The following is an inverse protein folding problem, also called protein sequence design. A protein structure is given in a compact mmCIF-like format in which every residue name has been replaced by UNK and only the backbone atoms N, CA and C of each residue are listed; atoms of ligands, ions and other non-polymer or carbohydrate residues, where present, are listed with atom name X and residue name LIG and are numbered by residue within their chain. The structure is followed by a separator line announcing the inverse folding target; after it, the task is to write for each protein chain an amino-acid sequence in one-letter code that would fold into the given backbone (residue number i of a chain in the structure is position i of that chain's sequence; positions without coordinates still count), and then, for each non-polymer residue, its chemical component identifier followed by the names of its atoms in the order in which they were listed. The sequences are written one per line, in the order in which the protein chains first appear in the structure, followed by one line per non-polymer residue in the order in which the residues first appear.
data_IF_287972569886
#
_entry.id   IF_287972569886
#
_cell.length_a   1.000
_cell.length_b   1.000
_cell.length_c   1.000
_cell.angle_alpha   90.00
_cell.angle_beta   90.00
_cell.angle_gamma   90.00
#
_symmetry.space_group_name_H-M   'P 1'
#
loop_
_entity.id
_entity.type
_entity.pdbx_description
1 polymer ?
#
# COMPACT_ATOMS: atom_id res chain seq x y z
N UNK A 1 -1.67 1.67 -28.58
CA UNK A 1 -0.23 1.69 -28.67
C UNK A 1 0.14 1.03 -30.35
N UNK A 2 0.49 1.68 -31.39
CA UNK A 2 1.38 1.18 -32.24
C UNK A 2 2.57 0.50 -31.74
N UNK A 3 2.83 -0.76 -33.41
CA UNK A 3 4.15 -1.15 -32.99
C UNK A 3 5.19 -1.03 -33.31
N UNK A 4 5.24 0.34 -33.67
CA UNK A 4 6.42 1.20 -33.66
C UNK A 4 6.88 1.85 -32.03
N UNK A 5 5.50 2.36 -31.44
CA UNK A 5 5.83 2.73 -29.94
C UNK A 5 6.11 1.06 -29.23
N UNK A 6 5.44 -0.01 -29.44
CA UNK A 6 5.47 -1.00 -28.19
C UNK A 6 7.11 -1.65 -28.88
N UNK A 7 7.89 -1.54 -30.32
CA UNK A 7 8.99 -1.69 -30.16
C UNK A 7 10.24 -1.27 -28.92
N UNK A 8 9.57 0.71 -29.11
CA UNK A 8 10.47 1.39 -28.35
C UNK A 8 10.32 1.55 -26.83
N UNK A 9 9.14 0.56 -25.96
CA UNK A 9 8.77 0.79 -24.80
C UNK A 9 9.83 -0.28 -24.68
N UNK A 10 9.41 -1.67 -25.67
CA UNK A 10 10.51 -2.94 -24.99
C UNK A 10 11.85 -2.69 -25.09
N UNK A 11 12.81 -1.59 -26.03
CA UNK A 11 14.03 -1.52 -26.03
C UNK A 11 14.70 -2.50 -27.25
N UNK A 12 13.73 -2.73 -28.26
CA UNK A 12 14.29 -3.41 -29.64
C UNK A 12 14.51 -2.41 -30.64
N UNK A 13 15.65 -1.88 -30.81
CA UNK A 13 16.17 -0.62 -31.69
C UNK A 13 16.14 -1.22 -33.23
N UNK A 14 16.52 -2.88 -33.24
CA UNK A 14 16.34 -3.19 -34.93
C UNK A 14 15.11 -3.10 -35.53
N UNK A 15 13.87 -3.13 -34.48
CA UNK A 15 12.49 -3.19 -34.92
C UNK A 15 12.53 -1.50 -35.30
N UNK A 16 12.72 -0.80 -34.08
CA UNK A 16 12.90 0.74 -34.61
C UNK A 16 13.15 1.32 -35.87
N UNK A 17 14.32 0.88 -35.75
CA UNK A 17 15.15 1.65 -36.90
C UNK A 17 14.51 1.17 -38.24
N UNK A 18 14.53 -0.18 -38.33
CA UNK A 18 13.50 -1.15 -39.41
C UNK A 18 12.27 -0.28 -39.72
N UNK A 19 11.03 0.54 -39.15
CA UNK A 19 9.92 1.13 -39.26
C UNK A 19 10.18 2.50 -39.12
N UNK A 20 11.27 3.23 -38.79
CA UNK A 20 11.46 4.81 -38.79
C UNK A 20 11.70 4.79 -40.26
N UNK A 21 12.74 3.76 -40.79
CA UNK A 21 13.00 3.91 -42.70
C UNK A 21 11.85 3.58 -43.40
N UNK A 22 10.50 3.46 -42.83
CA UNK A 22 9.44 3.60 -44.11
C UNK A 22 8.45 4.88 -44.10
N UNK A 23 9.06 5.22 -45.30
CA UNK A 23 8.14 6.77 -45.47
C UNK A 23 7.02 6.60 -45.58
N UNK A 24 6.42 5.94 -46.02
CA UNK A 24 4.69 4.99 -46.23
C UNK A 24 4.05 4.97 -45.24
N UNK A 25 4.68 4.24 -44.30
CA UNK A 25 4.00 3.61 -42.80
C UNK A 25 4.34 4.73 -41.50
N UNK A 26 4.90 5.29 -41.40
CA UNK A 26 4.93 6.29 -40.52
C UNK A 26 5.77 7.72 -40.36
N UNK A 27 4.82 8.41 -39.90
CA UNK A 27 4.72 9.58 -40.01
C UNK A 27 6.10 10.61 -39.63
N UNK A 28 6.64 11.57 -39.75
CA UNK A 28 7.41 12.27 -38.86
C UNK A 28 7.59 12.51 -37.74
N UNK A 29 6.16 12.64 -36.98
CA UNK A 29 5.55 12.98 -35.33
C UNK A 29 6.36 11.50 -35.03
N UNK A 30 5.67 10.87 -35.64
CA UNK A 30 5.52 9.05 -34.88
C UNK A 30 7.15 8.64 -34.73
N UNK A 31 8.14 9.09 -35.48
CA UNK A 31 9.37 9.32 -35.36
C UNK A 31 9.98 9.59 -34.12
N UNK A 32 9.81 10.91 -34.64
CA UNK A 32 10.32 11.74 -33.17
C UNK A 32 10.08 11.05 -31.73
N UNK A 33 8.58 10.69 -31.38
CA UNK A 33 7.99 9.77 -30.61
C UNK A 33 9.13 8.60 -30.11
N UNK A 34 8.77 7.85 -30.77
CA UNK A 34 9.33 6.85 -31.25
C UNK A 34 11.14 6.57 -30.56
N UNK A 35 11.64 7.72 -30.96
CA UNK A 35 13.19 7.74 -30.88
C UNK A 35 13.72 8.77 -29.39
N UNK A 36 12.68 9.23 -28.83
CA UNK A 36 12.55 10.12 -27.68
C UNK A 36 12.31 8.85 -26.75
N UNK A 37 10.57 7.71 -26.73
CA UNK A 37 10.61 7.03 -25.82
C UNK A 37 11.53 6.25 -25.93
N UNK A 38 12.77 5.74 -26.91
CA UNK A 38 13.20 4.51 -27.07
C UNK A 38 14.83 4.86 -26.38
N UNK A 39 14.95 6.53 -26.38
CA UNK A 39 15.81 6.98 -25.25
C UNK A 39 15.26 7.09 -24.00
N UNK A 40 14.91 7.28 -24.04
CA UNK A 40 14.02 7.04 -22.53
C UNK A 40 14.02 5.56 -22.02
N UNK A 41 13.86 4.68 -22.59
CA UNK A 41 14.24 3.27 -22.23
C UNK A 41 15.47 2.73 -22.50
N UNK A 42 16.04 3.27 -23.08
CA UNK A 42 17.84 3.23 -22.49
C UNK A 42 18.48 3.85 -21.47
N UNK A 43 17.65 5.24 -21.07
CA UNK A 43 18.41 5.40 -19.58
C UNK A 43 17.24 4.43 -18.38
N UNK A 44 16.36 3.94 -18.58
CA UNK A 44 15.61 3.27 -17.71
C UNK A 44 15.99 1.65 -17.54
N UNK A 45 15.77 1.17 -18.58
CA UNK A 45 15.82 -0.24 -18.93
C UNK A 45 17.38 -0.53 -19.32
N UNK A 46 18.14 -0.15 -20.55
CA UNK A 46 19.70 -0.50 -20.71
C UNK A 46 20.94 0.13 -19.83
N UNK A 47 20.34 1.39 -19.01
CA UNK A 47 21.40 1.63 -18.30
C UNK A 47 22.23 2.64 -19.43
N UNK A 48 21.68 2.63 -20.42
CA UNK A 48 22.95 3.25 -21.71
C UNK A 48 22.60 5.21 -21.86
N UNK A 49 23.40 5.96 -21.12
CA UNK A 49 22.91 7.18 -20.99
C UNK A 49 23.54 8.09 -22.54
N UNK A 50 24.98 7.23 -22.92
CA UNK A 50 24.91 7.85 -24.37
C UNK A 50 24.05 7.18 -25.47
N UNK A 51 24.26 6.30 -25.61
CA UNK A 51 22.50 5.55 -26.58
C UNK A 51 21.86 6.26 -26.65
N UNK A 52 20.99 6.65 -25.44
CA UNK A 52 20.41 7.50 -25.27
C UNK A 52 19.85 9.44 -25.63
N UNK A 53 21.17 9.15 -25.63
CA UNK A 53 21.99 10.89 -25.98
C UNK A 53 21.66 11.07 -27.17
N UNK A 54 22.34 10.44 -28.35
CA UNK A 54 22.40 10.04 -29.51
C UNK A 54 20.91 9.60 -30.30
N UNK A 55 20.24 9.08 -29.63
CA UNK A 55 18.32 9.00 -29.93
C UNK A 55 17.70 10.35 -29.79
N UNK A 56 18.04 11.06 -28.74
CA UNK A 56 17.38 12.18 -28.47
C UNK A 56 17.60 13.52 -29.18
N UNK A 57 19.11 13.68 -29.88
CA UNK A 57 19.83 14.37 -30.47
C UNK A 57 19.10 14.00 -31.99
N UNK A 58 19.21 12.67 -32.44
CA UNK A 58 18.46 12.25 -33.74
C UNK A 58 17.14 12.89 -33.63
N UNK A 59 16.35 12.69 -32.42
CA UNK A 59 15.10 13.24 -32.45
C UNK A 59 14.81 14.70 -33.01
N UNK A 60 15.57 15.62 -31.98
CA UNK A 60 15.80 16.83 -32.56
C UNK A 60 16.45 17.64 -33.48
N UNK A 61 17.12 16.29 -33.95
CA UNK A 61 17.39 16.96 -35.74
C UNK A 61 16.03 16.92 -36.66
N UNK A 62 15.37 15.58 -36.23
CA UNK A 62 14.12 15.48 -36.90
C UNK A 62 13.16 16.77 -36.77
N UNK A 63 12.89 17.23 -35.38
CA UNK A 63 12.44 18.33 -35.20
C UNK A 63 12.44 19.38 -35.66
N UNK A 64 13.62 20.16 -35.91
CA UNK A 64 14.21 21.22 -36.13
C UNK A 64 14.79 21.33 -37.67
N UNK A 65 14.55 20.36 -38.73
CA UNK A 65 14.80 20.16 -40.26
C UNK A 65 14.61 21.42 -40.95
N UNK A 66 15.62 21.97 -41.38
CA UNK A 66 16.10 23.15 -42.14
C UNK A 66 15.25 23.35 -43.11
N UNK A 67 14.00 22.19 -43.68
CA UNK A 67 13.55 21.69 -44.70
C UNK A 67 11.88 21.46 -44.39
N UNK A 68 11.83 21.68 -43.17
CA UNK A 68 10.38 21.30 -42.47
C UNK A 68 9.94 22.28 -41.39
N UNK A 69 8.55 22.51 -41.42
CA UNK A 69 8.34 23.10 -40.06
C UNK A 69 8.78 22.77 -39.02
N UNK A 70 9.32 23.25 -38.27
CA UNK A 70 9.67 23.02 -36.70
C UNK A 70 8.81 22.58 -35.87
N UNK A 71 8.92 21.08 -35.72
CA UNK A 71 7.67 20.67 -34.55
C UNK A 71 8.16 20.69 -33.01
N UNK A 72 7.67 21.32 -32.34
CA UNK A 72 8.29 22.21 -30.75
C UNK A 72 7.13 20.98 -30.04
N UNK A 73 8.24 20.54 -28.89
CA UNK A 73 7.46 20.01 -27.73
C UNK A 73 6.89 20.66 -26.88
N UNK A 74 5.85 19.95 -26.23
CA UNK A 74 4.64 20.89 -25.82
C UNK A 74 5.19 21.54 -24.80
N UNK A 75 4.24 22.59 -24.06
CA UNK A 75 4.77 23.44 -23.29
C UNK A 75 4.10 23.18 -21.92
N UNK A 76 5.17 22.73 -20.84
CA UNK A 76 4.83 22.48 -19.88
C UNK A 76 4.19 23.60 -18.46
N UNK A 77 3.18 24.00 -18.56
CA UNK A 77 2.77 24.79 -17.83
C UNK A 77 2.85 24.17 -15.88
N UNK A 78 2.60 23.42 -16.02
CA UNK A 78 2.29 22.93 -14.24
C UNK A 78 3.99 21.65 -14.91
N UNK A 79 4.45 22.05 -13.30
CA UNK A 79 5.63 21.21 -13.05
C UNK A 79 5.52 19.90 -12.27
N UNK A 80 5.94 18.87 -11.86
CA UNK A 80 5.50 17.99 -11.18
C UNK A 80 7.09 18.62 -10.03
N UNK A 81 6.37 18.36 -8.92
CA UNK A 81 7.63 18.52 -7.97
C UNK A 81 8.75 17.17 -7.66
N UNK A 82 7.84 15.87 -7.57
CA UNK A 82 8.51 14.52 -7.54
C UNK A 82 9.85 14.65 -8.91
N UNK A 83 9.55 15.20 -9.93
CA UNK A 83 10.66 15.24 -11.00
C UNK A 83 11.79 16.50 -10.27
N UNK A 84 11.51 16.91 -9.27
CA UNK A 84 12.28 18.57 -9.09
C UNK A 84 12.05 19.62 -9.81
N UNK A 85 10.53 19.98 -10.50
CA UNK A 85 10.47 20.99 -11.68
C UNK A 85 10.78 20.91 -12.99
N UNK A 86 11.80 19.82 -12.93
CA UNK A 86 12.10 19.65 -14.15
C UNK A 86 11.34 19.71 -15.75
N UNK A 87 11.97 20.33 -16.98
CA UNK A 87 11.05 20.39 -17.70
C UNK A 87 11.99 19.98 -18.94
N UNK A 88 10.82 19.32 -19.72
CA UNK A 88 11.66 18.66 -21.00
C UNK A 88 12.64 19.37 -21.96
N UNK A 89 13.47 19.13 -22.11
CA UNK A 89 15.01 20.35 -22.70
C UNK A 89 13.86 20.11 -24.41
N UNK A 90 13.77 21.40 -25.02
CA UNK A 90 12.82 21.82 -26.06
C UNK A 90 14.24 22.37 -27.26
N UNK A 91 15.05 22.26 -26.79
CA UNK A 91 16.10 22.89 -28.09
C UNK A 91 17.26 22.49 -28.47
N UNK A 92 17.98 22.07 -29.46
CA UNK A 92 18.88 21.15 -29.17
C UNK A 92 20.78 21.22 -28.68
N UNK A 93 21.07 22.50 -28.17
CA UNK A 93 21.72 23.20 -27.66
C UNK A 93 21.48 22.55 -26.48
N UNK A 94 20.40 22.73 -25.69
CA UNK A 94 20.33 21.75 -24.17
C UNK A 94 20.74 20.21 -23.85
N UNK A 95 20.49 20.30 -25.23
CA UNK A 95 21.32 18.48 -25.05
C UNK A 95 22.71 17.97 -24.95
N UNK A 96 23.51 19.35 -24.92
CA UNK A 96 25.31 19.22 -25.21
C UNK A 96 25.54 18.46 -23.75
N UNK A 97 24.98 19.40 -22.81
CA UNK A 97 25.55 19.07 -21.29
C UNK A 97 24.94 17.95 -20.47
N UNK A 98 23.68 17.36 -21.00
CA UNK A 98 23.04 16.37 -20.26
C UNK A 98 23.87 15.34 -19.98
N UNK A 99 25.09 15.16 -20.67
CA UNK A 99 25.58 14.15 -20.20
C UNK A 99 26.79 14.21 -18.72
N UNK A 100 26.72 15.69 -18.33
CA UNK A 100 27.15 15.94 -17.08
C UNK A 100 26.46 15.65 -15.91
N UNK A 101 25.38 15.78 -16.17
CA UNK A 101 23.93 15.73 -15.56
C UNK A 101 23.06 14.30 -15.30
N UNK A 102 23.65 13.12 -14.78
CA UNK A 102 22.92 11.53 -15.33
C UNK A 102 21.91 11.84 -14.34
N UNK A 103 21.44 13.07 -13.22
CA UNK A 103 20.21 12.91 -12.51
C UNK A 103 19.00 13.81 -13.44
N UNK A 104 19.09 14.89 -14.21
CA UNK A 104 18.60 15.52 -14.74
C UNK A 104 17.70 14.56 -16.04
N UNK A 105 19.11 13.91 -16.73
CA UNK A 105 18.97 12.55 -17.82
C UNK A 105 17.89 11.92 -17.58
N UNK A 106 17.61 11.43 -16.25
CA UNK A 106 16.73 10.42 -15.61
C UNK A 106 15.15 11.29 -15.62
N UNK A 107 15.14 12.57 -15.05
CA UNK A 107 13.83 13.15 -14.90
C UNK A 107 13.74 13.53 -16.65
N UNK A 108 13.85 13.78 -17.61
CA UNK A 108 13.99 13.81 -18.79
C UNK A 108 13.38 12.22 -19.64
N UNK A 109 14.06 11.50 -19.22
CA UNK A 109 13.72 10.06 -19.04
C UNK A 109 12.07 10.18 -18.65
N UNK A 110 11.49 10.43 -17.81
CA UNK A 110 10.39 10.36 -16.86
C UNK A 110 9.03 11.03 -17.51
N UNK A 111 10.27 12.39 -17.98
CA UNK A 111 8.95 13.24 -18.46
C UNK A 111 8.45 12.57 -20.19
N UNK A 112 9.78 12.40 -20.68
CA UNK A 112 9.26 12.05 -22.03
C UNK A 112 8.49 10.65 -22.14
N UNK A 113 8.30 9.55 -21.33
CA UNK A 113 7.54 8.82 -20.71
C UNK A 113 6.58 8.88 -21.09
N UNK A 114 5.86 9.89 -19.38
CA UNK A 114 4.63 10.35 -19.64
C UNK A 114 3.48 11.48 -20.41
N UNK A 115 4.32 12.15 -21.02
CA UNK A 115 4.14 12.53 -22.48
C UNK A 115 3.78 12.08 -23.43
N UNK A 116 4.71 10.71 -23.56
CA UNK A 116 4.44 10.15 -25.43
C UNK A 116 3.41 9.02 -24.41
N UNK A 117 3.18 8.15 -23.51
CA UNK A 117 2.58 6.64 -23.14
C UNK A 117 1.43 7.21 -22.23
N UNK A 118 1.54 8.88 -21.72
CA UNK A 118 0.34 8.77 -20.77
C UNK A 118 0.57 8.26 -19.32
N UNK A 119 -0.07 8.85 -18.55
CA UNK A 119 0.03 8.40 -16.94
C UNK A 119 -1.05 6.91 -16.88
N UNK A 120 -1.91 6.81 -17.55
CA UNK A 120 -2.81 5.64 -17.80
C UNK A 120 -1.79 4.15 -18.10
N UNK A 121 -0.71 4.14 -18.94
CA UNK A 121 0.06 3.22 -19.30
C UNK A 121 0.72 2.57 -18.06
N UNK A 122 1.04 1.51 -17.95
CA UNK A 122 1.21 0.39 -16.55
C UNK A 122 3.32 1.03 -16.85
N UNK A 123 3.91 1.10 -18.01
CA UNK A 123 5.44 1.38 -17.86
C UNK A 123 5.64 2.32 -17.28
N UNK A 124 4.49 3.88 -17.22
CA UNK A 124 4.92 4.83 -16.74
C UNK A 124 5.03 5.48 -15.32
N UNK A 125 3.69 4.49 -14.58
CA UNK A 125 3.99 4.54 -13.00
C UNK A 125 5.20 3.71 -12.57
N UNK A 126 5.28 1.93 -13.56
CA UNK A 126 6.27 1.17 -13.54
C UNK A 126 7.93 2.02 -13.54
N UNK A 127 8.27 2.63 -14.03
CA UNK A 127 9.74 3.22 -14.24
C UNK A 127 9.46 4.42 -13.12
N UNK A 128 8.76 5.19 -12.93
CA UNK A 128 8.77 6.42 -11.81
C UNK A 128 8.98 5.45 -10.60
N UNK A 129 8.44 4.19 -10.32
CA UNK A 129 8.88 3.39 -9.16
C UNK A 129 10.07 3.12 -9.48
N UNK A 130 10.79 2.59 -10.53
CA UNK A 130 11.76 1.84 -10.66
C UNK A 130 13.07 2.98 -10.16
N UNK A 131 13.02 4.18 -10.69
CA UNK A 131 14.10 5.22 -10.40
C UNK A 131 13.41 5.43 -9.19
N UNK A 132 12.74 5.25 -8.13
CA UNK A 132 12.64 5.74 -6.67
C UNK A 132 13.02 4.46 -6.08
N UNK A 133 13.02 3.64 -6.69
CA UNK A 133 14.16 2.39 -5.85
C UNK A 133 15.59 2.12 -6.12
N UNK A 134 15.99 2.69 -7.45
CA UNK A 134 17.26 3.25 -7.66
C UNK A 134 17.76 4.21 -6.69
N UNK A 135 16.90 5.37 -6.41
CA UNK A 135 16.96 6.35 -5.21
C UNK A 135 17.35 5.66 -4.02
N UNK A 136 16.67 4.74 -3.77
CA UNK A 136 16.87 4.31 -2.12
C UNK A 136 17.65 3.33 -1.95
N UNK A 137 17.81 2.51 -3.45
CA UNK A 137 19.36 1.33 -3.26
C UNK A 137 20.57 2.40 -2.79
N UNK A 138 20.74 3.89 -3.73
CA UNK A 138 21.59 4.87 -3.50
C UNK A 138 21.50 5.86 -2.27
N UNK A 139 20.48 5.47 -1.06
CA UNK A 139 20.13 6.08 -0.07
C UNK A 139 19.71 7.53 -0.22
N UNK A 140 19.24 7.45 -0.98
CA UNK A 140 18.22 9.02 -1.50
C UNK A 140 16.59 8.68 -0.92
N UNK A 141 16.28 8.20 0.37
CA UNK A 141 14.87 7.90 0.50
C UNK A 141 13.84 8.51 -0.05
N UNK A 142 14.17 10.15 0.63
CA UNK A 142 13.31 11.19 -0.10
C UNK A 142 12.69 11.28 -0.95
N UNK A 143 13.61 11.05 -1.94
CA UNK A 143 13.07 11.07 -3.24
C UNK A 143 12.59 9.76 -3.89
N UNK A 144 12.85 8.39 -2.94
CA UNK A 144 12.14 7.54 -3.56
C UNK A 144 10.58 7.03 -3.18
N UNK A 145 10.44 8.22 -1.92
CA UNK A 145 9.53 8.08 -1.56
C UNK A 145 8.32 9.57 -2.33
N UNK A 146 8.90 10.80 -2.74
CA UNK A 146 8.46 11.34 -3.61
C UNK A 146 8.20 10.97 -4.86
N UNK A 147 8.76 10.04 -5.47
CA UNK A 147 8.69 9.77 -6.68
C UNK A 147 7.41 8.38 -6.86
N UNK A 148 7.55 7.81 -5.59
CA UNK A 148 6.30 6.26 -5.19
C UNK A 148 4.98 7.27 -5.08
N UNK A 149 5.20 8.43 -4.57
CA UNK A 149 4.06 9.02 -4.26
C UNK A 149 2.96 9.44 -5.07
N UNK A 150 4.14 9.94 -5.77
CA UNK A 150 3.74 10.67 -7.38
C UNK A 150 3.26 9.39 -8.21
N UNK A 151 3.78 8.55 -8.37
CA UNK A 151 3.27 7.23 -9.01
C UNK A 151 2.19 6.48 -8.75
N UNK A 152 1.94 6.68 -7.12
CA UNK A 152 0.60 6.10 -6.62
C UNK A 152 -0.70 6.90 -6.69
N UNK A 153 -0.57 8.64 -6.58
CA UNK A 153 -1.85 9.40 -7.38
C UNK A 153 -2.06 9.69 -8.24
N UNK A 154 -1.18 8.71 -9.31
CA UNK A 154 -1.26 8.71 -10.62
C UNK A 154 -1.87 7.40 -11.15
N UNK A 155 -1.50 6.05 -10.45
CA UNK A 155 -2.61 4.88 -10.24
C UNK A 155 -3.83 5.13 -10.10
N UNK A 156 -4.14 6.00 -8.63
CA UNK A 156 -5.59 6.08 -8.03
C UNK A 156 -6.81 6.67 -8.93
N UNK A 157 -5.86 7.75 -9.43
CA UNK A 157 -6.17 8.77 -10.65
C UNK A 157 -6.95 7.97 -11.71
N UNK A 158 -6.39 7.06 -12.46
CA UNK A 158 -6.57 6.42 -13.65
C UNK A 158 -6.72 4.99 -13.31
N UNK A 159 -6.64 4.61 -12.86
CA UNK A 159 -6.90 3.08 -12.63
C UNK A 159 -8.23 2.53 -11.55
N UNK A 160 -8.74 1.55 -12.08
CA UNK A 160 -10.16 0.87 -11.19
C UNK A 160 -9.66 1.05 -9.81
N UNK A 161 -10.55 1.13 -8.86
CA UNK A 161 -10.69 0.88 -7.62
C UNK A 161 -9.84 -0.60 -7.51
N UNK A 162 -9.48 -0.89 -6.23
CA UNK A 162 -8.75 -2.51 -6.09
C UNK A 162 -7.58 -2.63 -7.05
N UNK A 163 -6.94 -1.84 -8.69
CA UNK A 163 -6.09 -2.49 -9.13
C UNK A 163 -4.59 -2.68 -8.47
N UNK A 164 -4.71 -4.16 -8.69
CA UNK A 164 -2.95 -5.33 -8.50
C UNK A 164 -1.97 -3.92 -8.49
N UNK A 165 -1.77 -3.19 -9.47
CA UNK A 165 -0.99 -2.42 -9.49
C UNK A 165 -0.84 -1.66 -8.52
N UNK A 166 -2.08 -0.67 -7.98
CA UNK A 166 -2.09 0.16 -6.84
C UNK A 166 -1.98 -0.66 -5.62
N UNK A 167 -2.38 -1.90 -5.77
CA UNK A 167 -2.09 -2.64 -4.57
C UNK A 167 -0.50 -3.13 -4.31
N UNK A 168 0.38 -3.29 -5.13
CA UNK A 168 1.49 -3.69 -5.14
C UNK A 168 2.65 -2.35 -5.48
N UNK A 169 2.11 -1.14 -5.61
CA UNK A 169 2.80 0.12 -5.07
C UNK A 169 2.57 0.66 -3.34
N UNK A 170 1.36 0.15 -2.91
CA UNK A 170 1.35 0.72 -1.79
C UNK A 170 1.89 -0.53 -0.64
N UNK A 171 2.25 -1.70 -0.93
CA UNK A 171 2.65 -2.59 -0.66
C UNK A 171 4.35 -2.35 -0.43
N UNK A 172 4.87 -1.77 -1.62
CA UNK A 172 5.94 -1.72 -1.69
C UNK A 172 6.72 -0.83 -0.73
N UNK A 173 5.91 0.47 -0.27
CA UNK A 173 5.49 1.58 0.74
C UNK A 173 6.15 0.51 2.43
N UNK A 174 5.73 -0.46 2.16
CA UNK A 174 5.23 -0.89 3.86
C UNK A 174 7.18 -1.91 4.00
N UNK A 175 7.10 -2.50 2.56
CA UNK A 175 8.85 -2.84 2.70
C UNK A 175 9.86 -2.03 2.73
N UNK A 176 9.61 -1.09 2.12
CA UNK A 176 10.69 0.23 2.12
C UNK A 176 10.50 0.91 3.87
N UNK A 177 9.25 1.24 4.10
CA UNK A 177 9.03 1.69 5.60
C UNK A 177 9.87 0.64 6.79
N UNK A 178 9.42 -0.53 6.63
CA UNK A 178 9.76 -1.54 7.73
C UNK A 178 11.47 -1.92 7.40
N UNK A 179 12.15 -1.84 6.11
CA UNK A 179 13.32 -1.92 6.33
C UNK A 179 14.09 -0.57 6.72
N UNK A 180 13.83 0.71 6.72
CA UNK A 180 14.32 1.93 7.14
C UNK A 180 14.19 1.64 8.58
N UNK A 181 13.25 1.26 8.84
CA UNK A 181 13.38 1.05 10.71
C UNK A 181 13.95 0.05 10.65
N UNK A 182 14.11 -0.75 10.49
CA UNK A 182 14.94 -1.88 10.79
C UNK A 182 16.46 -1.57 11.04
N UNK A 183 16.98 -0.51 9.72
CA UNK A 183 18.25 -0.25 9.15
C UNK A 183 18.70 1.14 10.05
N UNK A 184 18.14 1.61 10.76
CA UNK A 184 17.89 3.11 10.65
C UNK A 184 19.22 3.50 11.59
N UNK A 185 19.94 4.54 11.13
CA UNK A 185 21.08 4.74 11.70
C UNK A 185 22.21 4.07 11.12
N UNK A 186 21.74 3.14 10.52
CA UNK A 186 22.99 1.80 9.95
C UNK A 186 23.82 2.47 8.72
N UNK A 187 24.73 2.05 8.24
CA UNK A 187 25.13 2.60 6.80
C UNK A 187 24.87 1.45 6.03
N UNK A 188 24.62 2.59 4.61
CA UNK A 188 23.87 1.04 4.12
C UNK A 188 24.83 0.53 2.95
N UNK A 189 24.58 -0.05 2.10
CA UNK A 189 25.93 -1.04 1.12
C UNK A 189 27.16 0.62 0.15
N UNK A 190 26.23 1.44 0.37
CA UNK A 190 27.04 2.70 -0.26
C UNK A 190 27.62 3.81 1.10
N UNK A 191 27.81 3.35 1.96
CA UNK A 191 28.51 3.96 3.39
C UNK A 191 27.25 5.30 3.92
N UNK A 192 25.91 5.33 2.92
CA UNK A 192 24.64 6.68 3.53
C UNK A 192 24.45 5.72 4.65
N UNK A 193 24.44 6.72 5.85
CA UNK A 193 23.58 6.43 6.65
C UNK A 193 21.35 6.28 6.22
N UNK A 194 21.11 5.28 7.24
CA UNK A 194 19.54 5.01 6.84
C UNK A 194 19.14 6.23 7.70
N UNK A 195 17.95 6.98 7.14
CA UNK A 195 17.41 7.97 8.05
C UNK A 195 16.27 7.69 8.87
N UNK A 196 15.81 7.88 9.84
CA UNK A 196 14.68 7.49 10.24
C UNK A 196 13.12 7.96 9.78
N UNK A 197 12.41 6.91 9.89
CA UNK A 197 11.01 7.04 8.60
C UNK A 197 10.12 8.25 9.47
N UNK A 198 9.79 9.59 8.35
CA UNK A 198 8.89 10.81 8.98
C UNK A 198 7.80 9.83 9.14
N UNK A 199 6.85 10.55 10.08
CA UNK A 199 6.01 10.39 10.62
C UNK A 199 4.67 10.48 9.86
N UNK A 200 4.88 11.36 8.94
CA UNK A 200 3.84 11.89 7.46
C UNK A 200 3.75 11.37 6.78
N UNK A 201 5.41 10.91 6.13
CA UNK A 201 5.25 9.52 5.21
C UNK A 201 4.54 8.65 5.48
N UNK A 202 4.86 7.98 6.26
CA UNK A 202 3.69 6.49 6.82
C UNK A 202 2.30 7.09 6.84
N UNK A 203 2.05 8.21 7.43
CA UNK A 203 0.46 8.62 7.24
C UNK A 203 0.24 8.78 6.44
N UNK A 204 0.71 9.68 5.36
CA UNK A 204 0.20 10.06 4.17
C UNK A 204 -0.06 8.63 3.23
N UNK A 205 0.90 7.30 2.72
CA UNK A 205 0.39 6.22 2.85
C UNK A 205 -0.19 5.74 3.05
N UNK A 206 -0.54 5.35 4.34
CA UNK A 206 -1.71 5.03 4.97
C UNK A 206 -2.95 5.75 4.46
N UNK A 207 -3.21 7.02 4.69
CA UNK A 207 -4.21 7.67 4.32
C UNK A 207 -4.79 7.54 2.68
N UNK A 208 -3.63 7.39 1.52
CA UNK A 208 -3.89 6.43 0.45
C UNK A 208 -4.55 5.31 0.23
N UNK A 209 -3.93 4.26 1.36
CA UNK A 209 -4.40 3.57 1.41
C UNK A 209 -5.66 2.68 1.94
N UNK A 210 -6.11 3.31 3.09
CA UNK A 210 -7.81 3.95 3.56
C UNK A 210 -8.49 4.31 2.89
N UNK A 211 -8.10 4.83 1.57
CA UNK A 211 -8.93 5.58 0.28
C UNK A 211 -9.35 4.41 -0.27
N UNK A 212 -8.52 3.95 -0.72
CA UNK A 212 -8.91 2.72 -1.99
C UNK A 212 -9.47 1.50 -1.10
N UNK A 213 -9.10 1.34 0.37
CA UNK A 213 -10.18 0.55 1.09
C UNK A 213 -11.61 0.96 0.75
N UNK A 214 -11.71 2.11 1.04
CA UNK A 214 -12.90 2.60 1.01
C UNK A 214 -13.49 2.65 -0.39
N UNK A 215 -13.02 2.93 -1.33
CA UNK A 215 -13.15 3.13 -2.83
C UNK A 215 -13.82 1.46 -3.41
N UNK A 216 -12.58 0.34 -2.89
CA UNK A 216 -12.91 -0.92 -2.91
C UNK A 216 -14.30 -1.32 -2.53
N UNK A 217 -15.18 -0.91 -1.05
CA UNK A 217 -15.72 -1.08 -0.43
C UNK A 217 -17.49 -1.03 -1.58
N UNK A 218 -17.34 0.73 -1.81
CA UNK A 218 -18.09 0.81 -2.68
C UNK A 218 -18.46 0.40 -3.97
N UNK A 219 -17.24 -0.05 -4.74
CA UNK A 219 -17.13 -0.53 -5.99
C UNK A 219 -17.81 -2.45 -5.99
N UNK A 220 -17.98 -2.44 -4.40
CA UNK A 220 -17.75 -4.29 -4.36
C UNK A 220 -19.55 -4.38 -3.78
N UNK A 221 -20.21 -2.81 -3.80
CA UNK A 221 -21.89 -3.19 -3.28
C UNK A 221 -22.52 -3.95 -5.07
N UNK A 222 -23.53 -4.52 -4.83
CA UNK A 222 -24.43 -5.39 -5.69
C UNK A 222 -24.89 -4.86 -6.31
N UNK A 223 -25.29 -5.15 -7.68
CA UNK A 223 -24.36 -6.22 -8.14
C UNK A 223 -22.93 -5.93 -8.99
N UNK A 224 -21.66 -6.62 -8.45
CA UNK A 224 -20.48 -6.23 -8.34
C UNK A 224 -19.82 -7.85 -8.82
N UNK A 225 -19.12 -8.08 -10.15
CA UNK A 225 -18.27 -9.03 -10.29
C UNK A 225 -16.73 -9.19 -9.84
N UNK A 226 -16.45 -8.10 -8.85
CA UNK A 226 -15.25 -8.16 -8.27
C UNK A 226 -15.03 -9.21 -7.36
N UNK A 227 -13.39 -9.44 -7.49
CA UNK A 227 -13.48 -10.32 -6.44
C UNK A 227 -12.85 -9.82 -5.41
N UNK A 228 -13.79 -10.04 -3.65
CA UNK A 228 -13.27 -9.31 -2.56
C UNK A 228 -11.88 -9.94 -1.96
N UNK A 229 -11.54 -10.86 -2.84
CA UNK A 229 -10.05 -10.87 -2.28
C UNK A 229 -8.89 -9.90 -2.55
N UNK A 230 -9.38 -9.05 -3.76
CA UNK A 230 -8.50 -7.33 -3.51
C UNK A 230 -8.81 -6.66 -2.63
N UNK A 231 -10.03 -6.50 -2.17
CA UNK A 231 -10.32 -5.88 -1.14
C UNK A 231 -9.47 -6.14 0.52
N UNK A 232 -9.57 -7.83 0.59
CA UNK A 232 -9.18 -7.90 1.59
C UNK A 232 -7.27 -7.68 1.22
N UNK A 233 -6.93 -7.80 0.56
CA UNK A 233 -5.61 -7.46 0.46
C UNK A 233 -4.89 -6.08 0.45
N UNK A 234 -5.93 -5.22 0.19
CA UNK A 234 -5.77 -4.01 0.35
C UNK A 234 -5.52 -3.46 1.87
N UNK A 235 -6.68 -4.16 2.52
CA UNK A 235 -6.66 -3.74 4.15
C UNK A 235 -6.00 -4.65 4.61
N UNK A 236 -5.46 -5.37 4.53
CA UNK A 236 -3.93 -6.34 5.00
C UNK A 236 -2.68 -5.85 4.56
N UNK A 237 -2.77 -4.78 3.77
CA UNK A 237 -1.61 -3.88 3.41
C UNK A 237 -1.35 -2.25 4.25
N UNK A 238 -3.15 -1.95 4.54
CA UNK A 238 -3.44 -0.62 5.33
C UNK A 238 -2.88 -0.70 6.35
N UNK A 239 -3.23 -2.64 7.21
CA UNK A 239 -2.69 -2.59 8.53
C UNK A 239 -1.20 -2.93 8.36
N UNK A 240 -0.29 -3.41 7.89
CA UNK A 240 0.75 -3.19 7.85
C UNK A 240 1.18 -1.88 7.88
N UNK A 241 0.50 -0.87 7.63
CA UNK A 241 1.17 0.81 7.34
C UNK A 241 0.70 1.48 8.89
N UNK A 242 -0.30 1.04 8.88
CA UNK A 242 -1.10 0.49 10.40
C UNK A 242 -0.12 0.80 11.50
N UNK A 243 -0.11 -0.73 11.34
CA UNK A 243 1.54 -1.14 12.48
C UNK A 243 2.92 -0.60 12.19
N UNK A 244 3.23 -0.33 11.02
CA UNK A 244 4.16 0.25 11.21
C UNK A 244 4.06 2.26 12.52
N UNK A 245 3.29 2.66 11.44
CA UNK A 245 2.77 3.60 12.44
C UNK A 245 2.67 3.64 13.65
N UNK A 246 1.85 2.28 14.24
CA UNK A 246 2.17 2.10 16.15
C UNK A 246 3.35 2.00 16.39
N UNK A 247 4.46 1.72 15.65
CA UNK A 247 5.64 1.04 16.03
C UNK A 247 6.73 2.53 16.10
N UNK A 248 6.39 3.67 15.73
CA UNK A 248 7.02 4.93 16.22
C UNK A 248 5.69 5.51 16.99
N UNK A 249 4.74 5.65 17.29
CA UNK A 249 4.07 5.98 18.39
C UNK A 249 4.40 6.38 19.82
N UNK A 250 6.00 6.20 20.33
CA UNK A 250 6.74 6.67 21.57
C UNK A 250 6.80 7.90 21.18
N UNK A 251 7.32 7.95 19.80
CA UNK A 251 8.08 9.46 19.80
C UNK A 251 7.20 10.55 19.09
N UNK A 252 5.67 9.98 19.55
CA UNK A 252 4.73 11.28 19.21
C UNK A 252 4.39 12.33 19.92
N UNK A 253 4.56 13.38 19.12
CA UNK A 253 3.56 14.64 19.71
C UNK A 253 2.15 14.22 19.50
N UNK A 254 1.10 15.07 20.99
CA UNK A 254 0.14 14.92 20.89
C UNK A 254 -0.94 15.15 19.85
N UNK A 255 -0.49 15.86 18.63
CA UNK A 255 -0.87 16.29 17.42
C UNK A 255 -0.79 15.01 16.23
N UNK A 256 0.29 14.49 16.74
CA UNK A 256 0.62 13.11 15.54
C UNK A 256 0.19 12.19 15.98
N UNK A 257 -0.24 12.38 17.34
CA UNK A 257 -1.35 10.86 18.31
C UNK A 257 -2.67 11.00 17.58
N UNK A 258 -3.40 12.50 17.88
CA UNK A 258 -4.53 12.71 17.00
C UNK A 258 -4.78 12.18 15.51
N UNK A 259 -3.92 12.62 14.86
CA UNK A 259 -3.96 12.46 13.77
C UNK A 259 -3.86 10.99 13.07
N UNK A 260 -2.75 10.33 13.80
CA UNK A 260 -2.56 8.55 13.82
C UNK A 260 -4.41 8.43 13.87
N UNK A 261 -4.97 8.44 15.00
CA UNK A 261 -6.00 7.77 15.84
C UNK A 261 -7.44 8.67 14.87
N UNK A 262 -7.39 9.40 14.44
CA UNK A 262 -8.37 10.18 13.52
C UNK A 262 -8.28 9.47 12.23
N UNK A 263 -7.22 9.36 11.89
CA UNK A 263 -6.94 8.21 10.46
C UNK A 263 -7.19 6.84 10.56
N UNK A 264 -6.56 5.98 11.46
CA UNK A 264 -7.34 4.72 12.09
C UNK A 264 -8.44 4.83 12.25
N UNK A 265 -9.72 6.07 12.83
CA UNK A 265 -10.68 6.00 12.96
C UNK A 265 -11.69 5.58 12.11
N UNK A 266 -11.03 6.52 10.98
CA UNK A 266 -11.98 6.76 9.39
C UNK A 266 -11.28 5.29 8.84
N UNK A 267 -10.87 4.48 9.25
CA UNK A 267 -10.75 2.89 8.40
C UNK A 267 -11.99 2.12 9.31
N UNK A 268 -11.70 2.26 10.63
CA UNK A 268 -12.46 1.52 11.48
C UNK A 268 -14.17 1.89 11.23
N UNK A 269 -14.60 3.07 10.74
CA UNK A 269 -16.30 3.51 11.02
C UNK A 269 -16.59 3.09 9.74
N UNK A 270 -16.13 3.14 9.07
CA UNK A 270 -16.31 2.15 7.43
C UNK A 270 -16.44 0.73 7.53
N UNK A 271 -16.71 0.29 8.68
CA UNK A 271 -17.13 -1.22 9.13
C UNK A 271 -16.66 -2.04 7.98
N UNK A 272 -15.74 -2.21 7.76
CA UNK A 272 -14.77 -2.88 6.58
C UNK A 272 -14.49 -4.80 7.16
N UNK A 273 -15.64 -5.62 6.12
CA UNK A 273 -15.07 -6.62 6.26
C UNK A 273 -14.15 -7.33 5.32
N UNK A 274 -13.08 -7.77 5.47
CA UNK A 274 -12.43 -9.03 4.80
C UNK A 274 -12.83 -10.14 4.38
N UNK A 275 -11.78 -11.22 4.04
CA UNK A 275 -11.99 -12.40 3.75
C UNK A 275 -12.82 -13.37 4.87
N UNK A 276 -13.80 -13.96 5.20
CA UNK A 276 -14.74 -14.64 6.17
C UNK A 276 -15.29 -13.75 7.13
N UNK A 277 -15.41 -12.63 6.64
CA UNK A 277 -16.02 -11.62 7.60
C UNK A 277 -15.73 -10.94 8.50
N UNK A 278 -14.19 -11.12 8.28
CA UNK A 278 -12.99 -10.59 9.44
C UNK A 278 -13.26 -9.15 9.51
N UNK A 279 -12.89 -8.61 10.28
CA UNK A 279 -13.01 -6.86 10.71
C UNK A 279 -11.18 -6.26 10.68
N UNK A 280 -11.17 -5.33 10.92
CA UNK A 280 -9.18 -4.78 10.60
C UNK A 280 -8.95 -5.34 12.09
N UNK A 281 -9.84 -5.15 13.46
CA UNK A 281 -9.05 -6.08 14.55
C UNK A 281 -9.13 -7.51 14.60
N UNK A 282 -9.75 -8.11 13.74
CA UNK A 282 -9.53 -9.73 13.65
C UNK A 282 -8.19 -9.87 12.95
N UNK A 283 -8.18 -9.29 11.98
CA UNK A 283 -6.91 -9.29 10.97
C UNK A 283 -6.05 -8.94 11.93
N UNK A 284 -5.79 -8.20 12.36
CA UNK A 284 -4.81 -7.24 13.33
C UNK A 284 -4.40 -8.91 15.03
N UNK A 285 -5.13 -9.47 14.78
CA UNK A 285 -5.04 -10.66 16.02
C UNK A 285 -4.70 -11.84 15.44
N UNK A 286 -4.49 -11.78 14.00
CA UNK A 286 -4.64 -13.32 13.44
C UNK A 286 -2.87 -13.51 12.84
N UNK A 287 -2.31 -14.24 12.99
CA UNK A 287 -1.45 -14.57 12.46
C UNK A 287 -1.06 -14.82 10.81
N UNK A 288 -2.31 -15.21 10.01
CA UNK A 288 -2.27 -15.88 8.91
C UNK A 288 -2.33 -14.28 8.02
N UNK A 289 -2.71 -13.19 8.73
CA UNK A 289 -2.14 -11.60 8.01
C UNK A 289 -1.14 -10.94 8.27
N UNK A 290 0.03 -12.00 8.34
CA UNK A 290 1.59 -11.67 8.43
C UNK A 290 1.98 -11.80 7.10
N UNK A 291 0.95 -12.75 6.22
CA UNK A 291 1.60 -12.66 4.60
C UNK A 291 0.67 -12.01 3.90
N UNK A 292 1.32 -10.86 3.00
CA UNK A 292 0.49 -10.07 2.35
C UNK A 292 1.43 -10.12 0.63
N UNK A 293 2.77 -10.92 1.07
CA UNK A 293 3.41 -11.36 -0.48
C UNK A 293 4.55 -12.27 0.03
N UNK A 294 5.94 -12.14 -0.35
CA UNK A 294 6.68 -12.43 -0.10
C UNK A 294 7.94 -12.23 0.97
N UNK A 295 7.73 -11.24 1.36
CA UNK A 295 8.11 -10.01 2.32
C UNK A 295 7.58 -9.49 3.70
N UNK A 296 7.43 -9.82 4.92
CA UNK A 296 6.80 -9.70 6.39
C UNK A 296 7.15 -8.34 6.68
N UNK A 297 6.57 -7.69 6.17
CA UNK A 297 6.80 -6.20 6.63
C UNK A 297 6.59 -5.77 8.15
N UNK A 298 5.52 -6.22 8.68
CA UNK A 298 5.39 -6.35 10.13
C UNK A 298 5.08 -7.75 10.32
N UNK A 299 5.30 -8.43 11.76
CA UNK A 299 4.49 -9.34 12.45
C UNK A 299 3.24 -8.63 13.06
N UNK A 300 2.49 -9.70 12.65
CA UNK A 300 1.26 -10.36 13.20
C UNK A 300 1.06 -11.20 13.73
N UNK A 301 0.63 -11.68 15.27
CA UNK A 301 -0.45 -9.90 15.81
C UNK A 301 0.46 -9.04 16.89
N UNK A 302 -0.06 -8.34 16.25
CA UNK A 302 0.58 -6.69 17.00
C UNK A 302 -0.15 -5.84 18.25
N UNK A 303 0.24 -6.24 19.30
CA UNK A 303 -0.30 -5.36 20.36
C UNK A 303 -0.83 -3.96 20.46
N UNK A 304 0.47 -3.37 19.70
CA UNK A 304 0.41 -1.74 20.52
C UNK A 304 -0.75 -1.60 18.88
N UNK A 305 -0.45 -2.37 17.89
CA UNK A 305 -1.70 -1.82 16.55
C UNK A 305 -3.23 -2.07 17.34
N UNK A 306 -3.31 -3.11 17.82
CA UNK A 306 -4.55 -3.84 18.57
C UNK A 306 -5.46 -3.03 19.59
N UNK A 307 -4.01 -2.25 20.70
CA UNK A 307 -4.43 -1.07 21.30
C UNK A 307 -5.12 0.10 20.44
N UNK A 308 -4.54 0.67 19.56
CA UNK A 308 -4.48 2.12 18.77
C UNK A 308 -6.11 1.66 18.48
N UNK A 309 -6.34 0.62 17.78
CA UNK A 309 -7.70 0.05 16.73
C UNK A 309 -8.76 0.22 18.18
N UNK A 310 -8.66 0.03 19.28
CA UNK A 310 -9.56 -0.47 19.98
C UNK A 310 -9.73 1.13 20.96
N UNK A 311 -8.94 1.72 20.76
CA UNK A 311 -8.90 3.21 21.31
C UNK A 311 -9.48 4.00 20.53
N UNK A 312 -9.81 3.80 19.24
CA UNK A 312 -10.55 4.90 18.45
C UNK A 312 -11.70 4.05 18.01
N UNK A 313 -12.06 2.68 18.97
CA UNK A 313 -13.53 2.57 19.16
C UNK A 313 -14.07 1.18 18.24
N UNK A 314 -12.92 0.39 17.72
CA UNK A 314 -12.99 -1.13 17.17
C UNK A 314 -13.85 -1.85 17.41
N UNK A 315 -14.62 -2.61 17.91
CA UNK A 315 -15.69 -3.21 18.06
C UNK A 315 -15.08 -5.01 19.09
N UNK A 316 -14.48 -4.59 19.93
CA UNK A 316 -13.71 -5.97 20.70
C UNK A 316 -14.10 -7.53 20.86
N UNK A 317 -15.73 -7.42 20.27
CA UNK A 317 -16.70 -8.51 20.52
C UNK A 317 -17.33 -8.90 18.88
N UNK A 318 -16.74 -7.81 18.21
CA UNK A 318 -17.25 -8.10 16.41
C UNK A 318 -16.81 -9.70 16.26
N UNK A 319 -17.77 -10.34 15.45
CA UNK A 319 -18.10 -11.88 15.02
C UNK A 319 -17.65 -11.89 13.39
N UNK A 320 -17.03 -12.58 13.16
CA UNK A 320 -16.35 -12.88 12.02
C UNK A 320 -17.68 -14.25 11.25
N UNK A 321 -17.61 -14.65 9.76
CA UNK A 321 -18.38 -15.67 9.37
C UNK A 321 -18.53 -17.09 10.48
N UNK A 322 -17.04 -17.31 11.00
CA UNK A 322 -17.43 -18.28 12.04
C UNK A 322 -17.53 -18.41 12.99
N UNK A 323 -18.36 -17.36 13.42
CA UNK A 323 -18.98 -17.25 14.84
C UNK A 323 -17.41 -16.10 15.54
N UNK A 324 -15.86 -16.35 15.32
CA UNK A 324 -14.97 -16.11 15.87
C UNK A 324 -15.30 -14.18 16.51
N UNK A 325 -14.59 -14.08 17.62
CA UNK A 325 -13.97 -12.70 18.15
C UNK A 325 -12.74 -12.42 17.84
N UNK A 326 -12.04 -11.43 17.81
CA UNK A 326 -10.57 -11.19 18.07
C UNK A 326 -10.08 -12.11 18.70
N UNK A 327 -10.84 -12.08 20.33
CA UNK A 327 -10.05 -12.38 21.37
C UNK A 327 -10.12 -14.66 21.20
N UNK A 328 -10.69 -15.31 20.15
CA UNK A 328 -10.65 -16.51 19.96
C UNK A 328 -9.48 -16.50 18.53
N UNK A 329 -9.11 -15.36 17.89
CA UNK A 329 -7.94 -15.68 16.89
C UNK A 329 -6.66 -15.51 17.74
N UNK A 330 -6.64 -14.66 19.18
CA UNK A 330 -5.42 -14.35 19.48
C UNK A 330 -5.27 -15.77 20.48
N UNK A 331 -6.15 -16.56 20.56
CA UNK A 331 -6.10 -18.00 21.50
C UNK A 331 -6.01 -19.09 20.41
N UNK A 332 -6.02 -18.76 19.07
CA UNK A 332 -5.59 -19.44 18.36
C UNK A 332 -4.42 -19.29 17.48
N UNK A 333 -3.48 -18.63 17.72
CA UNK A 333 -1.92 -18.12 17.83
C UNK A 333 -1.33 -19.45 18.57
N UNK A 334 -0.67 -19.86 18.36
CA UNK A 334 0.54 -20.98 18.81
C UNK A 334 1.83 -20.22 18.90
N UNK A 335 2.53 -20.25 20.34
CA UNK A 335 1.85 -20.04 21.36
C UNK A 335 0.47 -18.52 21.00
N UNK A 336 -0.15 -18.60 22.12
CA UNK A 336 -1.15 -16.95 22.28
C UNK A 336 0.00 -16.36 22.93
N UNK A 337 -0.17 -14.60 22.48
CA UNK A 337 0.34 -13.75 23.32
C UNK A 337 -0.11 -13.31 24.00
N UNK A 338 0.44 -13.66 25.61
CA UNK A 338 -0.09 -12.86 26.63
C UNK A 338 -0.67 -11.25 26.57
N UNK A 339 0.36 -10.62 26.30
CA UNK A 339 0.03 -9.00 25.87
C UNK A 339 -1.10 -9.09 25.05
N UNK A 340 -1.39 -9.72 23.99
CA UNK A 340 -2.32 -10.01 23.29
C UNK A 340 -4.03 -9.56 23.80
N UNK A 341 -3.55 -10.64 24.48
CA UNK A 341 -5.41 -11.12 25.27
C UNK A 341 -5.27 -10.45 26.27
N UNK A 342 -4.82 -9.87 27.24
CA UNK A 342 -4.58 -8.72 28.48
C UNK A 342 -4.87 -7.70 27.56
N UNK A 343 -4.73 -6.50 26.40
CA UNK A 343 -5.20 -5.45 26.04
C UNK A 343 -6.60 -5.78 25.21
N UNK A 344 -7.18 -7.00 24.77
CA UNK A 344 -8.14 -7.35 24.42
C UNK A 344 -9.51 -7.17 25.52
N UNK A 345 -8.74 -7.62 26.65
CA UNK A 345 -9.63 -7.97 27.72
C UNK A 345 -9.80 -6.84 28.66
N UNK A 346 -8.70 -6.11 28.39
CA UNK A 346 -8.72 -4.62 29.53
C UNK A 346 -10.25 -3.98 28.40
N UNK A 347 -9.82 -3.80 27.33
CA UNK A 347 -11.05 -2.59 26.13
C UNK A 347 -12.43 -4.03 26.37
N UNK A 348 -12.58 -5.19 27.06
CA UNK A 348 -14.00 -5.39 27.21
C UNK A 348 -13.86 -6.65 26.91
N UNK A 349 -13.37 -7.23 26.12
CA UNK A 349 -13.26 -8.23 25.41
C UNK A 349 -14.51 -9.70 26.46
N UNK A 350 -15.18 -10.71 25.81
CA UNK A 350 -15.67 -11.73 27.02
C UNK A 350 -14.80 -12.95 26.56
N UNK A 351 -14.44 -13.45 27.66
CA UNK A 351 -13.51 -14.76 27.96
C UNK A 351 -14.77 -15.63 27.85
N UNK A 352 -16.11 -15.65 28.02
CA UNK A 352 -17.17 -16.63 27.58
C UNK A 352 -17.67 -16.78 26.70
N UNK A 353 -17.36 -15.74 25.44
CA UNK A 353 -18.21 -15.75 24.48
C UNK A 353 -18.21 -17.02 23.58
N UNK A 354 -18.95 -17.41 22.64
CA UNK A 354 -18.61 -19.32 22.27
C UNK A 354 -18.38 -18.37 20.46
N UNK A 355 -17.56 -19.09 19.95
CA UNK A 355 -17.37 -19.49 18.79
C UNK A 355 -18.38 -19.91 17.63
N UNK A 356 -18.88 -19.93 16.14
CA UNK A 356 -19.76 -21.05 15.53
C UNK A 356 -19.81 -22.30 15.76
N UNK A 357 -18.68 -22.79 16.62
CA UNK A 357 -18.48 -24.29 17.10
C UNK A 357 -18.72 -24.02 18.80
N UNK A 358 -19.41 -23.41 19.01
CA UNK A 358 -19.75 -23.75 20.55
C UNK A 358 -18.67 -23.17 21.42
N UNK A 359 -17.04 -23.14 20.84
CA UNK A 359 -15.98 -23.57 21.57
C UNK A 359 -15.35 -21.93 22.46
N UNK A 360 -15.03 -22.03 23.36
CA UNK A 360 -14.63 -20.39 24.17
C UNK A 360 -13.28 -20.55 23.72
N UNK A 361 -12.82 -19.05 24.85
CA UNK A 361 -11.19 -18.91 24.44
C UNK A 361 -10.40 -19.76 25.23
N UNK A 362 -10.94 -20.51 26.21
CA UNK A 362 -10.43 -21.12 26.87
C UNK A 362 -9.95 -22.89 25.82
N UNK A 363 -10.59 -23.24 25.20
CA UNK A 363 -11.25 -24.38 24.48
C UNK A 363 -10.06 -24.18 23.36
N UNK A 364 -9.55 -22.93 22.61
CA UNK A 364 -8.80 -22.77 21.60
C UNK A 364 -7.20 -22.56 22.51
N UNK A 365 -7.06 -22.42 23.28
CA UNK A 365 -5.45 -22.34 24.27
C UNK A 365 -5.06 -23.61 24.23
N UNK A 366 -4.37 -24.46 23.22
CA UNK A 366 -4.12 -25.31 22.78
C UNK A 366 -3.02 -26.12 23.30
N UNK A 367 -2.77 -26.12 24.54
CA UNK A 367 -1.34 -26.61 25.69
C UNK A 367 -1.13 -25.41 26.01
N UNK A 368 -1.95 -24.01 26.53
CA UNK A 368 -1.50 -23.33 27.17
C UNK A 368 -2.48 -23.37 28.39
N UNK A 369 -2.32 -23.16 29.44
CA UNK A 369 -2.74 -23.06 30.76
C UNK A 369 -3.55 -21.77 30.74
N UNK A 370 -5.18 -21.06 30.83
CA UNK A 370 -5.83 -20.06 31.02
C UNK A 370 -5.10 -19.23 31.79
N UNK A 371 -4.47 -19.68 32.59
CA UNK A 371 -4.10 -18.84 34.14
C UNK A 371 -2.76 -18.51 33.52
N UNK A 372 -1.72 -18.87 33.01
CA UNK A 372 -0.32 -17.98 32.79
C UNK A 372 -0.71 -17.37 31.38
N UNK A 373 -1.89 -17.05 30.80
CA UNK A 373 -2.29 -16.27 29.75
C UNK A 373 -2.61 -14.88 30.51
N UNK A 374 -3.31 -15.43 31.23
CA UNK A 374 -4.63 -14.71 31.91
C UNK A 374 -5.20 -14.61 33.03
N UNK A 375 -5.72 -14.02 34.01
CA UNK A 375 -6.09 -14.35 34.95
C UNK A 375 -7.88 -14.12 35.16
N UNK A 376 -8.88 -14.99 34.85
CA UNK A 376 -9.94 -14.83 34.53
C UNK A 376 -10.84 -14.15 35.67
N UNK A 377 -10.54 -14.16 36.91
CA UNK A 377 -11.29 -13.57 38.05
C UNK A 377 -11.44 -11.68 37.81
N UNK A 378 -10.50 -10.98 37.12
CA UNK A 378 -10.40 -9.77 36.79
C UNK A 378 -10.85 -9.36 35.63
N UNK A 379 -11.67 -10.51 34.78
CA UNK A 379 -12.27 -10.40 33.41
C UNK A 379 -13.57 -10.85 33.15
N UNK A 380 -14.20 -11.89 33.95
CA UNK A 380 -15.32 -11.92 34.13
C UNK A 380 -16.38 -11.26 35.08
N UNK A 381 -16.95 -11.09 34.37
CA UNK A 381 -18.35 -10.49 34.45
C UNK A 381 -19.48 -10.81 35.19
N UNK A 382 -20.12 -10.47 36.22
CA UNK A 382 -21.16 -11.48 36.53
C UNK A 382 -22.46 -11.44 35.17
N UNK A 383 -22.73 -10.37 34.50
CA UNK A 383 -23.57 -10.70 33.15
C UNK A 383 -23.43 -11.85 32.29
N UNK A 384 -21.86 -11.99 32.17
CA UNK A 384 -21.28 -13.05 31.32
C UNK A 384 -21.89 -14.19 32.10
N UNK A 385 -21.50 -14.23 33.09
CA UNK A 385 -21.85 -15.89 34.10
C UNK A 385 -23.34 -16.02 33.67
N UNK A 386 -24.14 -15.30 34.16
CA UNK A 386 -25.59 -15.13 34.31
C UNK A 386 -26.04 -15.57 32.80
N UNK A 387 -25.43 -15.03 31.98
CA UNK A 387 -25.76 -15.47 29.93
C UNK A 387 -25.17 -16.78 29.72
N UNK A 388 -24.42 -17.48 30.59
CA UNK A 388 -23.68 -18.22 30.05
C UNK A 388 -24.39 -19.81 31.06
N UNK A 389 -24.90 -19.18 32.06
CA UNK A 389 -26.11 -19.92 32.48
C UNK A 389 -27.18 -20.67 31.82
N UNK A 390 -27.68 -18.85 31.25
CA UNK A 390 -29.25 -19.22 30.91
C UNK A 390 -28.79 -20.09 29.63
N UNK A 391 -27.72 -20.10 28.65
CA UNK A 391 -27.19 -21.01 27.62
C UNK A 391 -27.24 -22.71 27.78
N UNK A 392 -26.14 -22.88 29.17
CA UNK A 392 -25.89 -23.73 29.55
C UNK A 392 -27.00 -24.73 29.82
N UNK A 393 -27.90 -24.04 30.44
CA UNK A 393 -29.24 -25.02 31.27
C UNK A 393 -30.93 -24.59 30.33
N UNK A 394 -30.66 -24.04 28.57
CA UNK A 394 -31.59 -23.93 27.68
C UNK A 394 -32.68 -23.11 28.34
N UNK A 395 -32.24 -22.12 28.88
CA UNK A 395 -33.46 -21.38 29.71
C UNK A 395 -34.18 -20.67 28.42
N UNK A 396 -34.92 -20.54 28.77
CA UNK A 396 -36.34 -19.60 27.57
C UNK A 396 -35.96 -18.24 28.21
N UNK A 397 -35.33 -16.99 27.09
CA UNK A 397 -35.03 -16.40 27.41
C UNK A 397 -36.14 -14.99 26.12
N UNK A 398 -36.42 -15.22 25.18
CA UNK A 398 -36.40 -14.86 23.99
C UNK A 398 -38.14 -14.15 24.87
N UNK A 399 -38.28 -13.08 24.47
CA UNK A 399 -39.17 -11.98 24.87
C UNK A 399 -39.23 -11.99 26.11
N UNK A 400 -38.44 -12.48 26.86
CA UNK A 400 -38.54 -11.67 28.41
C UNK A 400 -37.42 -11.15 28.66
N UNK A 401 -36.57 -11.05 27.85
CA UNK A 401 -35.29 -9.96 28.18
C UNK A 401 -35.78 -9.05 27.13
N UNK A 402 -35.13 -7.68 27.17
CA UNK A 402 -35.11 -6.63 26.11
C UNK A 402 -33.68 -7.67 25.01
N UNK A 403 -34.34 -7.01 23.78
CA UNK A 403 -33.59 -7.20 22.38
C UNK A 403 -32.22 -7.24 22.47
N UNK A 404 -31.65 -6.13 23.28
CA UNK A 404 -29.84 -6.22 23.31
C UNK A 404 -29.70 -7.37 24.39
N UNK A 405 -30.41 -7.22 24.79
CA UNK A 405 -30.18 -8.40 25.80
C UNK A 405 -30.23 -10.03 25.28
N UNK A 406 -30.85 -10.14 24.42
CA UNK A 406 -31.37 -11.66 24.01
C UNK A 406 -30.10 -11.69 23.04
N UNK A 407 -29.14 -10.56 22.40
CA UNK A 407 -28.11 -10.76 21.98
C UNK A 407 -26.54 -11.30 22.54
N UNK A 408 -26.93 -10.18 23.40
CA UNK A 408 -25.66 -10.67 24.40
C UNK A 408 -25.67 -12.18 24.95
N UNK A 409 -27.10 -12.76 25.35
CA UNK A 409 -26.93 -14.59 26.07
C UNK A 409 -26.69 -15.15 24.85
N UNK A 410 -27.18 -14.82 23.81
CA UNK A 410 -26.74 -15.39 22.29
C UNK A 410 -25.24 -15.62 22.14
N UNK A 411 -24.59 -14.83 22.63
CA UNK A 411 -22.81 -14.61 22.20
C UNK A 411 -22.11 -15.52 23.57
N UNK A 412 -22.94 -15.62 24.35
CA UNK A 412 -22.70 -16.82 25.40
C UNK A 412 -23.13 -18.59 25.14
#
# INVERSE_FOLDING_TARGET
MTPLLAASVTGHSHIVEYLIEQDSLVSRSDRIEALELLGATYVDKKRDMIGALDLWKRAMALRFDEGQVPMEKPLQPITVEAYEHTREIRVPDELEDLLADPDEMRMQALLIRERILGPAHPDTSYYIRYRGAVYADAGKFTRCVALWSYALEMQQTMLEPLNPMTQSSLFSFTELFSFMMDKEGRANSRGRRVPAVAFQDILSVLERAIAEVRSGVEALVPPSDRDPAHLHRVLVIALHLACLLARVMATFNEKQRHLAHQTLYSLVSQNVRGRLGQTPLHLACSSSSTLVGRYQACRFPSPDLVDMLLEVGADVNARDDLGNTPLHLAASNRPCPPALARVLLAHGAHLDARDGQGRTFRDLLQGQELHTVVNPLHYTKLSCLAARVVRDYDVKFRGQVPHSLEEFVLQH
#
